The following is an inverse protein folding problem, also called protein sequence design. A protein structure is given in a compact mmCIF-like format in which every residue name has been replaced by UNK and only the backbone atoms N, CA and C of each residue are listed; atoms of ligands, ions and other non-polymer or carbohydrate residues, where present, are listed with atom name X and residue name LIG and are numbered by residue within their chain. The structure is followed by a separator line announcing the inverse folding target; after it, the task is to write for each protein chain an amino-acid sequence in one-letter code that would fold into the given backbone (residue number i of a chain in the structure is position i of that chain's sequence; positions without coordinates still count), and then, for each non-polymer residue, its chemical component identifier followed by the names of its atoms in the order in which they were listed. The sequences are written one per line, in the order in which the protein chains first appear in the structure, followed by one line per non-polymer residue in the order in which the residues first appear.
data_IF_291074287324
#
_entry.id   IF_291074287324
#
_cell.length_a   1.000
_cell.length_b   1.000
_cell.length_c   1.000
_cell.angle_alpha   90.00
_cell.angle_beta   90.00
_cell.angle_gamma   90.00
#
_symmetry.space_group_name_H-M   'P 1'
#
loop_
_entity.id
_entity.type
_entity.pdbx_description
1 polymer ?
#
# COMPACT_ATOMS: atom_id res chain seq x y z
N UNK A 1 10.43 12.43 -19.34
CA UNK A 1 10.74 11.13 -18.39
C UNK A 1 8.94 11.17 -18.11
N UNK A 2 8.32 10.41 -18.83
CA UNK A 2 7.12 9.73 -18.62
C UNK A 2 7.03 8.28 -18.54
N UNK A 3 6.76 7.87 -17.25
CA UNK A 3 6.40 6.72 -16.95
C UNK A 3 5.30 5.76 -17.61
N UNK A 4 5.59 5.09 -17.95
CA UNK A 4 4.57 4.08 -18.99
C UNK A 4 3.30 4.33 -17.98
N UNK A 5 1.94 4.40 -18.34
CA UNK A 5 0.52 4.54 -17.83
C UNK A 5 0.46 3.65 -17.38
N UNK A 6 0.78 2.25 -18.03
CA UNK A 6 0.63 0.91 -17.40
C UNK A 6 0.91 0.94 -16.22
N UNK A 7 2.01 1.26 -15.41
CA UNK A 7 2.52 1.11 -14.35
C UNK A 7 1.94 1.89 -13.35
N UNK A 8 2.16 3.30 -13.57
CA UNK A 8 0.68 4.80 -12.99
C UNK A 8 -0.44 4.03 -12.73
N UNK A 9 -1.02 2.48 -13.59
CA UNK A 9 -2.32 1.96 -13.17
C UNK A 9 -2.18 1.27 -12.27
N UNK A 10 -1.46 0.54 -12.33
CA UNK A 10 -0.77 -0.75 -11.32
C UNK A 10 -0.65 -0.75 -9.69
N UNK A 11 0.19 1.10 -9.85
CA UNK A 11 0.31 1.60 -8.17
C UNK A 11 -0.90 1.66 -7.85
N UNK A 12 -1.82 2.93 -8.77
CA UNK A 12 -3.13 3.30 -7.86
C UNK A 12 -3.98 2.00 -7.94
N UNK A 13 -4.44 1.11 -8.46
CA UNK A 13 -5.20 -0.04 -8.38
C UNK A 13 -4.41 -0.93 -7.09
N UNK A 14 -3.34 -0.93 -6.94
CA UNK A 14 -2.65 -1.61 -5.43
C UNK A 14 -2.70 -0.64 -4.41
N UNK A 15 -2.28 0.97 -4.54
CA UNK A 15 -3.00 1.64 -3.52
C UNK A 15 -4.14 1.54 -3.06
N UNK A 16 -5.46 1.95 -4.19
CA UNK A 16 -6.48 1.46 -3.43
C UNK A 16 -6.74 0.39 -2.90
N UNK A 17 -6.37 -1.00 -3.43
CA UNK A 17 -6.76 -2.03 -2.51
C UNK A 17 -5.62 -2.22 -1.16
N UNK A 18 -4.87 -1.43 -1.16
CA UNK A 18 -4.26 -1.64 -0.15
C UNK A 18 -5.21 -0.62 1.18
N UNK A 19 -5.70 0.57 0.67
CA UNK A 19 -6.41 1.62 1.64
C UNK A 19 -7.75 0.61 2.02
N UNK A 20 -8.38 -0.24 0.71
CA UNK A 20 -9.61 -1.11 1.23
C UNK A 20 -9.01 -1.85 1.98
N UNK A 21 -8.63 -2.64 2.16
CA UNK A 21 -7.86 -3.51 2.78
C UNK A 21 -7.85 -3.52 4.22
N UNK A 22 -7.00 -2.11 4.43
CA UNK A 22 -6.75 -1.15 5.52
C UNK A 22 -8.20 -0.70 6.50
N UNK A 23 -9.35 -0.45 5.51
CA UNK A 23 -10.64 0.42 5.99
C UNK A 23 -11.33 -1.37 6.49
N UNK A 24 -11.50 -2.29 5.83
CA UNK A 24 -11.66 -3.94 6.26
C UNK A 24 -11.33 -4.41 7.60
N UNK A 25 -9.98 -4.10 7.57
CA UNK A 25 -9.36 -4.52 9.00
C UNK A 25 -9.15 -3.54 9.89
N UNK A 26 -9.64 -2.58 9.50
CA UNK A 26 -9.98 -1.47 10.87
C UNK A 26 -10.92 -1.92 11.34
N UNK A 27 -12.17 -2.15 10.74
CA UNK A 27 -13.88 -2.47 10.97
C UNK A 27 -13.61 -3.53 11.65
N UNK A 28 -12.85 -5.03 11.27
CA UNK A 28 -12.52 -6.14 12.17
C UNK A 28 -12.06 -5.78 13.43
N UNK A 29 -11.14 -5.01 13.93
CA UNK A 29 -10.14 -5.24 14.49
C UNK A 29 -11.12 -3.73 15.78
N UNK A 30 -11.89 -3.34 15.37
CA UNK A 30 -12.80 -2.57 16.56
C UNK A 30 -13.92 -3.25 16.99
N UNK A 31 -14.35 -4.25 16.28
CA UNK A 31 -15.79 -5.37 16.83
C UNK A 31 -15.06 -6.19 17.70
N UNK A 32 -13.79 -6.63 17.30
CA UNK A 32 -13.08 -8.16 17.97
C UNK A 32 -11.68 -8.11 18.62
N UNK A 33 -11.49 -6.97 18.60
CA UNK A 33 -9.62 -6.77 19.42
C UNK A 33 -10.01 -5.50 20.55
N UNK A 34 -9.12 -5.78 21.92
CA UNK A 34 -9.09 -4.59 22.56
C UNK A 34 -8.89 -3.33 22.23
N UNK A 35 -9.41 -2.51 22.52
CA UNK A 35 -9.17 -1.08 22.73
C UNK A 35 -7.54 -0.10 22.41
N UNK A 36 -6.74 -1.24 23.32
CA UNK A 36 -5.62 -1.38 23.61
C UNK A 36 -4.49 -1.73 22.11
N UNK A 37 -5.26 -2.67 21.64
CA UNK A 37 -5.05 -3.35 20.51
C UNK A 37 -5.17 -2.31 19.28
N UNK A 38 -6.60 -1.63 19.15
CA UNK A 38 -7.15 -0.45 18.06
C UNK A 38 -6.24 0.54 17.97
N UNK A 39 -5.89 1.06 19.00
CA UNK A 39 -4.98 2.18 18.92
C UNK A 39 -3.54 2.21 18.48
N UNK A 40 -3.03 0.92 19.24
CA UNK A 40 -1.44 0.61 18.07
C UNK A 40 -1.80 0.34 16.90
N UNK A 41 -2.77 -0.35 16.27
CA UNK A 41 -3.27 -0.60 15.15
C UNK A 41 -3.28 0.62 14.44
N UNK A 42 -3.86 1.69 14.47
CA UNK A 42 -4.31 2.73 13.99
C UNK A 42 -3.14 3.92 13.75
N UNK A 43 -2.43 3.56 14.78
CA UNK A 43 -1.24 4.68 14.88
C UNK A 43 0.09 4.00 14.52
N UNK A 44 0.35 2.96 14.81
CA UNK A 44 1.62 2.17 14.45
C UNK A 44 1.46 0.93 13.21
N UNK A 45 0.22 0.83 13.31
CA UNK A 45 -0.17 -0.42 12.08
C UNK A 45 -0.25 0.47 10.75
N UNK A 46 -1.38 1.50 10.92
CA UNK A 46 -1.12 1.94 9.32
C UNK A 46 0.08 2.77 8.65
N UNK A 47 0.44 3.34 9.95
CA UNK A 47 1.88 4.40 9.65
C UNK A 47 2.70 3.16 9.37
N UNK A 48 3.19 2.43 9.48
CA UNK A 48 4.20 1.21 9.30
C UNK A 48 3.55 0.27 7.94
N UNK A 49 2.38 0.20 7.97
CA UNK A 49 1.96 -0.48 6.85
C UNK A 49 2.39 0.18 5.19
N UNK A 50 1.87 1.66 5.25
CA UNK A 50 2.21 3.09 4.75
C UNK A 50 3.21 2.95 3.93
N UNK A 51 4.13 3.18 5.12
CA UNK A 51 6.09 3.05 4.70
C UNK A 51 6.54 1.71 4.00
N UNK A 52 5.92 0.70 3.99
CA UNK A 52 6.17 -1.06 3.82
C UNK A 52 5.25 -0.93 2.10
N UNK A 53 4.61 -0.10 2.26
CA UNK A 53 3.67 -0.22 0.84
C UNK A 53 4.61 0.53 -0.26
N UNK A 54 4.43 1.77 0.64
CA UNK A 54 5.66 2.93 -0.33
C UNK A 54 6.99 2.10 -0.36
N UNK A 55 7.90 1.57 -0.04
CA UNK A 55 9.14 1.13 -0.23
C UNK A 55 9.19 0.05 -1.01
N UNK A 56 7.85 -0.86 -0.88
CA UNK A 56 7.28 -1.79 -2.13
C UNK A 56 7.12 -1.30 -3.55
N UNK A 57 5.89 -0.17 -3.54
CA UNK A 57 6.10 0.60 -4.52
C UNK A 57 7.09 1.22 -5.07
N UNK A 58 8.17 1.67 -4.59
CA UNK A 58 8.96 2.25 -5.02
C UNK A 58 10.41 1.14 -5.50
N UNK A 59 10.51 -0.05 -4.83
CA UNK A 59 11.13 -1.33 -5.25
C UNK A 59 10.61 -1.80 -6.84
N UNK A 60 9.20 -1.81 -6.70
CA UNK A 60 8.29 -2.41 -7.86
C UNK A 60 8.51 -1.86 -9.46
N UNK A 61 8.63 -0.47 -8.91
CA UNK A 61 9.08 1.06 -9.94
C UNK A 61 10.34 0.61 -10.38
N UNK A 62 11.51 0.66 -9.40
CA UNK A 62 12.85 0.13 -9.74
C UNK A 62 13.25 -1.01 -10.51
N UNK A 63 12.39 -2.31 -10.08
CA UNK A 63 12.48 -3.29 -10.94
C UNK A 63 11.53 -3.38 -11.95
N UNK A 64 10.60 -2.64 -12.63
CA UNK A 64 9.82 -2.60 -13.56
C UNK A 64 11.15 -1.63 -14.75
N UNK A 65 11.07 -0.37 -14.40
CA UNK A 65 11.94 0.88 -14.64
C UNK A 65 13.40 -0.57 -16.06
N UNK A 66 13.99 -1.50 -15.44
CA UNK A 66 14.97 -2.11 -16.81
C UNK A 66 14.30 -2.50 -17.97
N UNK A 67 13.14 -2.44 -17.81
CA UNK A 67 11.88 -3.61 -18.96
C UNK A 67 11.21 -2.39 -19.82
N UNK A 68 11.69 -1.29 -19.64
CA UNK A 68 10.85 -0.12 -20.22
C UNK A 68 11.60 1.05 -21.39
N UNK A 69 13.01 0.34 -21.26
CA UNK A 69 13.83 1.06 -22.58
C UNK A 69 13.96 0.21 -23.80
N UNK A 70 12.35 -0.72 -23.61
CA UNK A 70 12.49 -1.41 -24.81
C UNK A 70 10.84 -1.57 -25.46
N UNK A 71 10.48 -0.15 -26.07
CA UNK A 71 9.56 -0.48 -27.03
C UNK A 71 9.13 1.12 -27.28
#
# INVERSE_FOLDING_TARGET
LQLPDAVWRRLNVAWALFFFICGLVNIYVAFWLSQAFWVNFKVFGLSGLTLLFTLLSGLYIWRQMPQQEQK
#
